data_IF_449600137661
#
_entry.id   IF_449600137661
#
_cell.length_a   1.000
_cell.length_b   1.000
_cell.length_c   1.000
_cell.angle_alpha   90.00
_cell.angle_beta   90.00
_cell.angle_gamma   90.00
#
_symmetry.space_group_name_H-M   'P 1'
#
loop_
_entity.id
_entity.type
_entity.pdbx_description
1 polymer ?
#
# COMPACT_ATOMS: atom_id res chain seq x y z
N UNK A 1 17.29 4.50 -10.68
CA UNK A 1 17.38 5.94 -11.11
C UNK A 1 18.48 6.76 -11.11
N UNK A 2 18.82 7.72 -11.57
CA UNK A 2 19.83 8.42 -10.87
C UNK A 2 21.48 7.83 -10.79
N UNK A 3 21.63 6.43 -10.57
CA UNK A 3 22.53 5.63 -9.98
C UNK A 3 22.18 5.34 -8.70
N UNK A 4 21.08 5.70 -8.04
CA UNK A 4 20.77 5.06 -7.18
C UNK A 4 19.92 3.72 -7.08
N UNK A 5 18.92 2.97 -5.86
CA UNK A 5 18.78 1.96 -6.17
C UNK A 5 17.28 2.05 -5.25
N UNK A 6 16.09 1.63 -5.58
CA UNK A 6 14.91 2.11 -5.21
C UNK A 6 14.21 0.60 -5.19
N UNK A 7 13.75 0.15 -4.15
CA UNK A 7 12.47 -0.90 -4.11
C UNK A 7 10.92 -0.36 -4.52
N UNK A 8 10.29 -0.42 -5.51
CA UNK A 8 9.14 0.09 -5.95
C UNK A 8 8.24 -0.78 -6.16
N UNK A 9 6.53 -0.61 -6.11
CA UNK A 9 6.16 -1.00 -6.87
C UNK A 9 5.90 -0.69 -8.45
N UNK A 10 5.41 -1.50 -9.24
CA UNK A 10 5.29 -0.96 -10.80
C UNK A 10 3.68 -1.52 -10.62
N UNK A 11 2.96 -0.49 -11.58
CA UNK A 11 1.59 -0.51 -12.16
C UNK A 11 1.62 -1.37 -13.21
N UNK A 12 1.31 -2.11 -14.16
CA UNK A 12 1.11 -2.55 -14.88
C UNK A 12 -0.32 -2.83 -15.86
N UNK A 13 -1.09 -1.76 -16.51
CA UNK A 13 -1.84 -2.15 -17.36
C UNK A 13 -2.05 -2.21 -18.61
N UNK A 14 -2.38 -2.89 -19.34
CA UNK A 14 -2.54 -3.17 -21.13
C UNK A 14 -1.35 -3.71 -21.62
N UNK A 15 -0.35 -4.98 -20.91
CA UNK A 15 0.68 -4.92 -20.87
C UNK A 15 2.07 -4.20 -20.85
N UNK A 16 1.76 -2.49 -20.59
CA UNK A 16 2.70 -1.90 -20.55
C UNK A 16 2.61 -1.56 -18.78
N UNK A 17 3.97 -1.46 -18.62
CA UNK A 17 4.53 -0.45 -17.29
C UNK A 17 3.79 1.14 -17.05
N UNK A 18 2.84 1.15 -16.54
CA UNK A 18 2.48 2.86 -16.04
C UNK A 18 2.85 3.58 -15.26
N UNK A 19 3.50 2.89 -14.44
CA UNK A 19 4.34 3.80 -13.15
C UNK A 19 5.05 2.79 -12.36
N UNK A 20 6.46 3.90 -11.93
CA UNK A 20 6.85 3.10 -10.64
C UNK A 20 6.66 4.18 -9.44
N UNK A 21 6.19 3.02 -8.58
CA UNK A 21 6.08 4.21 -7.01
C UNK A 21 6.93 3.33 -6.26
N UNK A 22 8.41 4.45 -5.83
CA UNK A 22 9.20 4.13 -4.79
C UNK A 22 8.84 4.06 -3.16
N UNK A 23 9.32 2.95 -2.87
CA UNK A 23 8.58 2.68 -1.01
C UNK A 23 9.40 4.20 -0.11
N UNK A 24 8.61 4.62 0.25
CA UNK A 24 8.94 5.78 1.06
C UNK A 24 9.55 5.96 2.73
N UNK A 25 8.93 4.40 3.25
CA UNK A 25 9.43 4.24 4.78
C UNK A 25 10.09 3.07 4.55
N UNK A 26 11.97 3.21 4.50
CA UNK A 26 12.81 1.79 4.73
C UNK A 26 12.89 1.81 5.89
N UNK A 27 12.34 0.53 6.79
CA UNK A 27 13.13 -0.27 7.88
C UNK A 27 14.49 -0.65 7.88
N UNK A 28 15.01 -0.21 9.30
CA UNK A 28 16.05 0.14 9.63
C UNK A 28 16.57 -0.02 10.88
N UNK A 29 15.95 -1.32 11.44
CA UNK A 29 15.58 -1.49 12.72
C UNK A 29 15.25 -3.27 12.87
N UNK A 30 16.10 -3.90 13.81
CA UNK A 30 15.50 -5.33 13.99
C UNK A 30 16.66 -6.52 13.00
N UNK A 31 15.67 -6.69 12.02
CA UNK A 31 15.88 -7.52 11.39
C UNK A 31 16.25 -6.64 9.68
N UNK A 32 15.74 -5.73 9.81
CA UNK A 32 15.69 -5.09 8.02
C UNK A 32 16.80 -4.22 8.47
N UNK A 33 17.29 -4.24 7.11
CA UNK A 33 18.77 -3.13 6.58
C UNK A 33 18.22 -2.73 5.23
N UNK A 34 17.21 -2.12 5.01
CA UNK A 34 16.52 -1.75 3.63
C UNK A 34 17.52 -0.14 3.50
N UNK A 35 17.47 0.57 4.53
CA UNK A 35 18.31 2.14 4.17
C UNK A 35 19.53 1.85 4.26
N UNK A 36 20.48 0.46 3.94
CA UNK A 36 21.84 0.69 3.58
C UNK A 36 21.70 0.08 1.98
N UNK A 37 21.22 -0.52 1.24
CA UNK A 37 20.89 -1.06 0.21
C UNK A 37 20.30 0.24 -0.62
N UNK A 38 19.05 0.79 -0.37
CA UNK A 38 17.79 1.20 -1.20
C UNK A 38 17.51 2.89 -0.70
N UNK A 39 17.52 3.56 -1.54
CA UNK A 39 16.89 5.01 -1.50
C UNK A 39 15.45 5.05 -1.52
N UNK A 40 15.11 5.73 -0.25
CA UNK A 40 13.70 6.00 -0.08
C UNK A 40 13.15 6.94 -1.38
N UNK A 41 11.85 6.83 -1.83
CA UNK A 41 10.70 8.19 -2.63
C UNK A 41 10.35 9.23 -1.09
N UNK A 42 10.06 10.31 -2.14
CA UNK A 42 9.88 11.30 -1.27
C UNK A 42 8.45 12.09 -1.70
N UNK A 43 7.62 12.26 -0.81
CA UNK A 43 6.21 12.89 -0.82
C UNK A 43 6.76 13.85 -2.16
N UNK A 44 5.43 14.31 -3.12
CA UNK A 44 5.45 14.96 -4.23
C UNK A 44 6.82 14.68 -5.16
N UNK A 45 7.76 13.50 -5.04
CA UNK A 45 8.36 13.16 -6.12
C UNK A 45 7.76 12.48 -7.42
N UNK A 46 8.13 13.55 -8.64
CA UNK A 46 7.78 12.91 -9.53
C UNK A 46 9.09 13.42 -10.76
N UNK A 47 9.38 12.12 -11.72
CA UNK A 47 10.56 12.15 -12.50
C UNK A 47 10.00 10.71 -13.76
N UNK A 48 10.68 10.36 -14.01
CA UNK A 48 10.80 9.37 -14.83
C UNK A 48 12.54 8.35 -14.93
N UNK A 49 12.00 6.82 -15.56
CA UNK A 49 12.87 5.99 -15.26
C UNK A 49 13.09 5.57 -16.77
N UNK A 50 13.67 5.74 -18.23
CA UNK A 50 13.54 5.11 -19.29
C UNK A 50 12.20 4.80 -19.95
N UNK A 51 11.66 6.29 -19.92
CA UNK A 51 10.51 6.52 -20.64
C UNK A 51 9.04 6.22 -19.79
N UNK A 52 9.12 5.57 -18.53
CA UNK A 52 8.27 5.15 -17.44
C UNK A 52 8.01 6.18 -16.37
N UNK A 53 6.85 6.61 -16.17
CA UNK A 53 6.73 7.82 -15.10
C UNK A 53 7.53 6.56 -13.69
N UNK A 54 7.68 7.80 -12.76
CA UNK A 54 8.48 7.27 -11.65
C UNK A 54 8.73 8.62 -10.51
N UNK A 55 7.71 7.86 -9.32
CA UNK A 55 7.43 9.14 -8.32
C UNK A 55 5.88 8.50 -7.43
N UNK A 56 5.81 9.92 -6.71
CA UNK A 56 4.52 9.80 -5.78
C UNK A 56 3.45 9.72 -6.75
N UNK A 57 3.03 8.56 -7.39
CA UNK A 57 1.46 8.28 -8.29
C UNK A 57 0.59 7.49 -7.66
N UNK A 58 -0.43 8.22 -8.44
CA UNK A 58 -1.75 7.71 -8.36
C UNK A 58 -2.00 6.94 -9.68
N UNK A 59 -2.95 6.02 -9.45
CA UNK A 59 -3.05 5.40 -11.31
C UNK A 59 -5.13 5.53 -11.77
N UNK A 60 -5.41 6.55 -12.10
CA UNK A 60 -7.08 6.84 -12.91
C UNK A 60 -7.05 5.56 -14.04
N UNK A 61 -8.17 4.69 -13.87
CA UNK A 61 -8.84 3.91 -14.35
C UNK A 61 -10.16 3.90 -14.22
N UNK A 62 -10.84 3.04 -15.56
CA UNK A 62 -12.51 3.01 -15.77
C UNK A 62 -12.98 2.82 -14.16
N UNK A 63 -12.73 1.99 -13.48
CA UNK A 63 -13.02 1.46 -12.17
C UNK A 63 -12.86 2.37 -10.82
N UNK A 64 -11.97 3.29 -11.01
CA UNK A 64 -11.54 4.14 -9.78
C UNK A 64 -9.74 4.85 -9.94
N UNK A 65 -9.42 5.21 -8.70
CA UNK A 65 -8.18 5.59 -8.68
C UNK A 65 -7.25 4.63 -7.91
N UNK A 66 -6.48 4.13 -8.30
CA UNK A 66 -5.44 3.18 -7.51
C UNK A 66 -4.14 3.86 -7.29
N UNK A 67 -3.65 3.59 -5.54
CA UNK A 67 -2.69 4.00 -5.27
C UNK A 67 -1.94 2.83 -4.37
N UNK A 68 -0.67 2.24 -5.30
CA UNK A 68 0.34 1.69 -4.73
C UNK A 68 1.33 2.11 -3.40
N UNK A 69 1.37 1.19 -2.71
CA UNK A 69 2.36 1.06 -1.53
C UNK A 69 3.16 0.02 -0.92
N UNK A 70 4.47 0.24 -0.48
CA UNK A 70 4.96 -0.72 -0.27
C UNK A 70 5.56 -1.42 1.17
N UNK A 71 4.82 -2.36 1.89
CA UNK A 71 4.81 -3.30 3.25
C UNK A 71 4.93 -1.81 4.47
N UNK A 72 6.15 -0.93 4.88
CA UNK A 72 6.38 -0.53 5.55
C UNK A 72 5.84 0.42 5.06
N UNK A 73 5.40 0.89 4.40
CA UNK A 73 4.73 2.32 3.95
C UNK A 73 2.98 2.18 4.91
N UNK A 74 2.58 1.36 5.13
CA UNK A 74 1.70 1.72 5.95
C UNK A 74 1.72 1.42 7.59
N UNK A 75 2.91 1.15 7.72
CA UNK A 75 2.82 1.08 9.34
C UNK A 75 3.49 2.17 10.21
N UNK A 76 3.57 3.40 9.30
CA UNK A 76 3.94 4.62 10.22
C UNK A 76 2.91 5.56 9.96
N UNK A 77 2.73 6.11 10.87
CA UNK A 77 1.94 6.98 11.21
C UNK A 77 1.83 8.47 10.22
N UNK A 78 2.73 8.96 9.69
CA UNK A 78 2.85 9.44 8.44
C UNK A 78 3.10 8.94 6.99
N UNK A 79 1.84 8.12 6.96
CA UNK A 79 2.00 6.67 5.38
C UNK A 79 1.79 7.61 4.40
N UNK A 80 2.23 7.53 3.54
CA UNK A 80 2.24 7.76 2.09
C UNK A 80 0.36 7.93 2.08
N UNK A 81 -0.56 6.59 2.10
CA UNK A 81 -1.74 6.76 2.05
C UNK A 81 -2.70 7.89 2.43
N UNK A 82 -2.05 8.66 3.47
CA UNK A 82 -2.69 9.56 3.56
C UNK A 82 -2.38 11.04 2.65
N UNK A 83 -1.49 10.83 2.20
CA UNK A 83 -1.66 12.12 1.12
C UNK A 83 -2.04 11.71 -0.62
N UNK A 84 -1.93 10.72 -0.65
CA UNK A 84 -2.62 9.63 -1.99
C UNK A 84 -4.10 9.55 -1.49
N UNK A 85 -4.80 9.49 -0.93
CA UNK A 85 -5.76 9.45 -0.55
C UNK A 85 -7.23 11.08 -0.35
N UNK A 86 -6.25 11.72 -0.06
CA UNK A 86 -6.85 13.17 0.02
C UNK A 86 -5.90 13.71 -1.30
N UNK A 87 -5.48 13.20 -3.00
CA UNK A 87 -4.89 13.31 -3.61
C UNK A 87 -6.40 12.87 -4.80
N UNK A 88 -6.86 12.20 -4.28
CA UNK A 88 -8.24 11.05 -4.95
C UNK A 88 -8.31 9.34 -4.87
N UNK A 89 -7.21 9.00 -4.45
CA UNK A 89 -7.01 8.02 -4.43
C UNK A 89 -8.13 6.89 -3.40
N UNK A 90 -8.47 5.83 -4.26
CA UNK A 90 -10.01 5.20 -3.64
C UNK A 90 -9.73 3.91 -3.25
N UNK A 91 -8.86 3.35 -4.04
CA UNK A 91 -7.74 1.71 -3.54
C UNK A 91 -6.59 2.10 -3.30
N UNK A 92 -6.04 1.93 -2.30
CA UNK A 92 -4.54 1.58 -1.87
C UNK A 92 -4.32 0.01 -1.63
N UNK A 93 -3.58 -0.13 -2.29
CA UNK A 93 -2.52 -1.54 -3.00
C UNK A 93 -1.23 -1.75 -1.96
N UNK A 94 -1.29 -2.04 -0.76
CA UNK A 94 0.32 -2.41 -0.10
C UNK A 94 0.54 -3.51 -0.46
N UNK A 95 1.77 -3.84 -1.24
CA UNK A 95 2.50 -5.40 -1.95
C UNK A 95 3.58 -5.42 -0.27
N UNK A 96 3.93 -6.12 0.15
CA UNK A 96 4.44 -6.67 1.76
C UNK A 96 5.42 -8.06 1.58
N UNK A 97 6.24 -8.33 1.69
CA UNK A 97 7.07 -8.59 2.81
C UNK A 97 7.64 -8.95 4.23
N UNK A 98 6.32 -8.82 4.84
CA UNK A 98 6.24 -8.29 6.53
C UNK A 98 6.87 -10.05 7.15
N UNK A 99 8.01 -10.00 7.88
CA UNK A 99 7.91 -10.91 8.21
C UNK A 99 7.43 -11.91 9.30
N UNK A 100 6.95 -13.10 9.59
CA UNK A 100 6.32 -13.16 10.57
C UNK A 100 7.01 -13.29 11.80
N UNK A 101 6.14 -13.14 12.90
CA UNK A 101 6.34 -12.84 14.49
C UNK A 101 4.70 -13.59 15.23
N UNK A 102 5.47 -14.25 16.44
CA UNK A 102 3.57 -14.58 17.16
C UNK A 102 3.69 -13.02 17.52
N UNK A 103 1.56 -13.43 16.96
CA UNK A 103 0.80 -12.21 17.12
C UNK A 103 0.84 -10.96 15.78
N UNK A 104 1.95 -11.10 15.15
CA UNK A 104 2.13 -10.57 14.16
C UNK A 104 0.66 -10.08 13.37
N UNK A 105 0.20 -11.11 12.98
CA UNK A 105 -1.12 -11.36 12.13
C UNK A 105 -2.26 -10.25 12.64
N UNK A 106 -1.88 -10.51 14.06
CA UNK A 106 -3.49 -9.72 15.16
C UNK A 106 -2.72 -8.22 14.35
N UNK A 107 -1.57 -7.63 15.14
CA UNK A 107 -0.91 -6.46 14.57
C UNK A 107 -1.61 -5.99 13.66
N UNK A 108 -1.31 -7.02 12.44
CA UNK A 108 -1.37 -6.32 10.79
C UNK A 108 -3.00 -5.80 10.24
N UNK A 109 -3.67 -6.90 11.62
CA UNK A 109 -5.40 -6.54 10.99
C UNK A 109 -5.55 -5.07 11.61
N UNK A 110 -5.48 -4.93 13.09
CA UNK A 110 -5.93 -3.84 13.81
C UNK A 110 -5.26 -2.68 13.25
N UNK A 111 -4.15 -2.68 12.62
CA UNK A 111 -3.13 -1.39 12.32
C UNK A 111 -3.76 -1.23 10.47
N UNK A 112 -4.12 -2.27 10.28
CA UNK A 112 -4.52 -1.87 8.34
C UNK A 112 -6.06 -1.67 8.38
N UNK A 113 -7.16 -2.17 9.09
CA UNK A 113 -7.97 -1.72 9.87
C UNK A 113 -8.75 -0.19 9.88
N UNK A 114 -7.62 0.07 10.85
CA UNK A 114 -7.55 1.17 11.21
C UNK A 114 -7.56 2.51 9.87
N UNK A 115 -6.13 2.11 9.72
CA UNK A 115 -5.75 2.74 8.29
C UNK A 115 -6.50 3.48 7.16
N UNK A 116 -7.36 1.92 6.70
CA UNK A 116 -8.61 1.94 6.18
C UNK A 116 -9.59 3.29 6.28
N UNK A 117 -10.24 2.96 7.57
CA UNK A 117 -10.89 3.98 8.23
C UNK A 117 -10.49 5.56 8.64
N UNK A 118 -9.25 5.64 8.99
CA UNK A 118 -8.78 7.01 8.95
C UNK A 118 -8.94 7.76 7.82
N UNK A 119 -8.36 6.90 6.87
CA UNK A 119 -8.01 7.34 5.28
C UNK A 119 -9.36 7.44 4.17
N UNK A 120 -10.02 6.59 4.90
CA UNK A 120 -11.86 6.74 3.92
C UNK A 120 -11.56 5.99 2.62
N UNK A 121 -10.81 4.73 2.26
CA UNK A 121 -10.28 4.56 1.49
C UNK A 121 -10.78 2.57 1.46
N UNK A 122 -10.81 2.06 0.35
CA UNK A 122 -10.27 0.44 0.48
C UNK A 122 -8.52 0.32 0.72
N UNK A 123 -8.38 -0.60 0.97
CA UNK A 123 -7.10 -1.13 1.83
C UNK A 123 -6.92 -2.48 0.95
N UNK A 124 -6.13 -2.97 0.16
CA UNK A 124 -6.15 -4.17 -0.20
C UNK A 124 -4.55 -4.35 -0.13
N UNK A 125 -4.18 -5.47 1.50
CA UNK A 125 -3.22 -5.67 1.64
C UNK A 125 -2.80 -7.38 1.32
N UNK A 126 -1.90 -7.14 0.71
CA UNK A 126 -0.66 -8.90 0.43
C UNK A 126 0.50 -8.92 0.89
N UNK A 127 0.54 -10.42 1.72
CA UNK A 127 2.08 -10.36 2.16
C UNK A 127 2.44 -11.59 1.65
N UNK A 128 4.01 -11.75 1.37
CA UNK A 128 4.91 -13.23 1.14
C UNK A 128 5.04 -13.69 1.60
N UNK A 129 4.49 -15.46 1.12
CA UNK A 129 4.41 -16.32 1.79
C UNK A 129 5.83 -17.17 1.74
N UNK A 130 6.77 -17.97 2.25
CA UNK A 130 7.99 -18.64 2.57
C UNK A 130 9.42 -18.23 3.31
N UNK A 131 10.05 -18.08 2.76
CA UNK A 131 11.16 -18.14 3.70
C UNK A 131 12.68 -17.85 2.97
N UNK A 132 13.34 -16.44 3.67
CA UNK A 132 14.46 -16.18 3.21
C UNK A 132 15.70 -15.30 4.32
N UNK A 133 16.59 -15.22 4.17
CA UNK A 133 17.69 -15.43 5.16
C UNK A 133 17.28 -15.49 6.40
N UNK A 134 16.98 -16.86 6.62
CA UNK A 134 16.44 -16.97 8.09
C UNK A 134 15.01 -16.44 8.94
N UNK A 135 14.49 -15.29 7.85
CA UNK A 135 13.22 -14.99 8.14
C UNK A 135 12.17 -16.18 7.53
N UNK A 136 10.73 -16.14 8.21
CA UNK A 136 9.56 -16.33 7.63
C UNK A 136 8.71 -15.72 7.52
N UNK A 137 7.85 -15.65 6.53
CA UNK A 137 6.74 -14.92 5.61
C UNK A 137 5.50 -15.62 5.43
N UNK A 138 4.56 -15.32 6.70
CA UNK A 138 3.43 -16.58 6.63
C UNK A 138 2.21 -15.48 5.18
N UNK A 139 2.57 -15.19 4.62
CA UNK A 139 1.70 -14.99 3.91
C UNK A 139 0.32 -14.20 4.06
N UNK A 140 -1.01 -14.41 3.59
CA UNK A 140 -2.00 -13.76 3.59
C UNK A 140 -2.15 -12.58 2.93
N UNK A 141 -3.56 -11.86 3.13
CA UNK A 141 -3.79 -10.55 2.86
C UNK A 141 -5.16 -10.39 3.57
N UNK A 142 -5.08 -9.29 3.09
CA UNK A 142 -6.83 -8.69 3.82
C UNK A 142 -7.20 -7.55 2.64
N UNK A 143 -8.16 -7.48 2.29
CA UNK A 143 -8.95 -6.43 1.92
C UNK A 143 -9.91 -5.49 3.21
N UNK A 144 -9.82 -4.73 3.33
CA UNK A 144 -10.37 -3.69 4.35
C UNK A 144 -11.38 -2.49 3.49
N UNK A 145 -12.67 -2.38 3.63
CA UNK A 145 -12.97 -0.48 3.35
C UNK A 145 -13.50 -0.09 4.15
N UNK A 146 -13.56 1.23 4.25
CA UNK A 146 -13.29 2.25 4.83
C UNK A 146 -13.55 1.50 6.61
N UNK A 147 -12.96 1.12 6.85
CA UNK A 147 -13.12 0.16 8.43
C UNK A 147 -13.26 -1.13 8.66
N UNK A 148 -14.14 -1.47 7.41
CA UNK A 148 -14.45 -3.48 7.76
C UNK A 148 -13.67 -3.97 7.36
N UNK A 149 -13.93 -5.45 7.66
CA UNK A 149 -13.30 -6.48 6.66
C UNK A 149 -13.96 -6.97 5.78
N UNK A 150 -13.58 -7.16 4.35
CA UNK A 150 -14.49 -7.64 3.40
C UNK A 150 -14.06 -9.14 3.28
N UNK A 151 -12.15 -9.37 3.08
CA UNK A 151 -11.62 -10.22 2.94
C UNK A 151 -10.42 -10.50 3.80
N UNK A 152 -10.38 -11.72 4.25
CA UNK A 152 -9.16 -12.13 5.67
C UNK A 152 -8.80 -13.31 4.46
N UNK A 153 -7.49 -13.37 3.58
CA UNK A 153 -7.28 -14.45 3.09
C UNK A 153 -6.64 -15.58 3.64
N UNK A 154 -6.28 -17.07 3.41
CA UNK A 154 -5.47 -17.98 4.12
C UNK A 154 -4.23 -17.60 4.34
N UNK A 155 -3.50 -18.08 5.47
CA UNK A 155 -2.21 -17.84 5.63
C UNK A 155 -1.34 -19.32 5.11
N UNK A 156 0.08 -19.26 5.33
CA UNK A 156 0.83 -20.51 5.32
C UNK A 156 0.89 -20.96 3.64
N UNK A 157 0.04 -20.64 2.58
CA UNK A 157 0.28 -20.96 1.08
C UNK A 157 -0.11 -20.03 0.81
N UNK A 158 0.31 -20.08 -0.91
CA UNK A 158 0.24 -19.52 -2.21
C UNK A 158 -1.36 -19.41 -2.43
N UNK A 159 -1.63 -18.67 -3.05
CA UNK A 159 -2.87 -18.69 -3.58
C UNK A 159 -3.76 -17.16 -3.63
N UNK A 160 -4.60 -17.14 -4.51
CA UNK A 160 -5.63 -16.02 -4.88
C UNK A 160 -7.08 -15.98 -4.05
N UNK A 161 -7.36 -14.85 -3.76
CA UNK A 161 -8.76 -14.54 -3.26
C UNK A 161 -9.62 -13.20 -3.67
N UNK A 162 -10.64 -13.43 -4.05
CA UNK A 162 -11.35 -12.29 -4.15
C UNK A 162 -12.73 -12.17 -3.84
N UNK A 163 -12.81 -10.68 -3.43
CA UNK A 163 -14.19 -9.95 -3.48
C UNK A 163 -14.65 -8.75 -4.01
N UNK A 164 -15.76 -8.26 -3.95
CA UNK A 164 -16.17 -7.25 -4.73
C UNK A 164 -16.44 -5.98 -3.00
N UNK A 165 -15.73 -4.61 -3.61
CA UNK A 165 -15.77 -3.40 -2.93
C UNK A 165 -16.66 -2.65 -3.84
N UNK A 166 -17.23 -1.53 -3.26
CA UNK A 166 -17.89 -0.38 -3.70
C UNK A 166 -17.35 0.71 -3.48
N UNK A 167 -16.41 1.29 -4.71
CA UNK A 167 -15.40 2.22 -4.28
C UNK A 167 -16.17 3.48 -4.16
N UNK A 168 -17.47 3.94 -5.12
CA UNK A 168 -18.45 4.79 -4.85
C UNK A 168 -19.09 5.21 -3.40
N UNK A 169 -19.26 4.17 -2.62
CA UNK A 169 -19.01 4.43 -1.13
C UNK A 169 -18.25 5.28 -0.84
N UNK A 170 -17.07 4.72 -0.75
CA UNK A 170 -15.98 5.72 -0.55
C UNK A 170 -16.02 7.18 -0.69
N UNK A 171 -16.25 7.62 -1.53
CA UNK A 171 -16.59 8.80 -2.59
C UNK A 171 -17.72 9.33 -1.72
N UNK A 172 -18.57 8.68 -1.48
CA UNK A 172 -19.73 9.11 -0.84
C UNK A 172 -19.62 9.61 0.84
N UNK A 173 -18.81 8.79 1.32
CA UNK A 173 -18.47 8.53 2.95
C UNK A 173 -17.94 9.89 3.16
N UNK A 174 -16.53 10.07 2.10
CA UNK A 174 -15.55 11.06 2.07
C UNK A 174 -16.63 12.20 2.28
N UNK A 175 -17.80 12.94 0.97
CA UNK A 175 -18.06 13.83 0.74
C UNK A 175 -19.09 14.37 2.04
N UNK A 176 -19.72 13.19 2.99
CA UNK A 176 -20.85 13.54 3.87
C UNK A 176 -19.63 13.42 5.22
N UNK A 177 -18.41 13.24 5.33
CA UNK A 177 -17.60 13.76 6.34
C UNK A 177 -16.92 14.82 6.22
N UNK A 178 -17.17 15.53 7.44
CA UNK A 178 -16.98 17.50 7.41
C UNK A 178 -15.76 17.52 7.88
N UNK A 179 -15.08 16.59 8.70
CA UNK A 179 -13.79 16.39 9.47
C UNK A 179 -13.31 15.87 8.11
N UNK A 180 -13.13 14.79 7.50
CA UNK A 180 -12.26 14.88 6.25
C UNK A 180 -12.28 15.66 5.29
N UNK A 181 -13.23 16.54 4.89
CA UNK A 181 -13.33 17.51 3.74
C UNK A 181 -12.45 18.74 4.50
N UNK A 182 -12.41 19.09 5.85
CA UNK A 182 -11.56 20.29 6.47
C UNK A 182 -10.48 19.52 6.20
N UNK A 183 -9.99 18.45 6.59
CA UNK A 183 -8.36 18.06 6.47
C UNK A 183 -7.93 18.30 4.87
N UNK A 184 -8.78 17.88 4.38
CA UNK A 184 -8.60 17.66 2.36
C UNK A 184 -7.83 19.46 2.47
N UNK A 185 -7.91 20.73 2.92
CA UNK A 185 -7.79 21.86 2.60
C UNK A 185 -6.77 22.33 3.29
#
# INVERSE_FOLDING_TARGET
HEGLRYGCAAVVAGGEVRGLVPKEKLPTYSIYYEGRTFSRGYPYQLGEHRGVPFGDLIFEFDFGVVAPEVCEDAWTTECPMRRRTYSGAELVVNISGSAFRVGTDQTRREMLITRAGDHQCTLAYVNLVGGNDGLLFDGGGFVFQNGKLMLDAPRWREGWEATTVDLDRTMRLRSENTTWRMDHT
#
